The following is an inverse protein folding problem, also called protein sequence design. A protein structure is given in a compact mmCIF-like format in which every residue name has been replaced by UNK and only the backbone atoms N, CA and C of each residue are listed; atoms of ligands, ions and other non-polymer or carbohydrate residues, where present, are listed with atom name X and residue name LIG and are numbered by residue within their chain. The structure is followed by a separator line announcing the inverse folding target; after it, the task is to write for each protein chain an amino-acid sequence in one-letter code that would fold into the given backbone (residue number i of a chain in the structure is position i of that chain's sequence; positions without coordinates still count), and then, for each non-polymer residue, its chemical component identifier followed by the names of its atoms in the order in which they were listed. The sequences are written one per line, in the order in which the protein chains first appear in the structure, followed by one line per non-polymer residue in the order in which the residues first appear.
data_IF_907392755444
#
_entry.id   IF_907392755444
#
_cell.length_a   1.000
_cell.length_b   1.000
_cell.length_c   1.000
_cell.angle_alpha   90.00
_cell.angle_beta   90.00
_cell.angle_gamma   90.00
#
_symmetry.space_group_name_H-M   'P 1'
#
loop_
_entity.id
_entity.type
_entity.pdbx_description
1 polymer ?
#
# COMPACT_ATOMS: atom_id res chain seq x y z
N UNK A 1 23.66 -16.43 -15.89
CA UNK A 1 23.59 -15.88 -15.28
C UNK A 1 22.46 -16.06 -13.90
N UNK A 2 22.80 -16.66 -12.74
CA UNK A 2 21.76 -17.07 -11.99
C UNK A 2 20.66 -15.45 -11.28
N UNK A 3 19.96 -15.42 -11.60
CA UNK A 3 18.86 -13.92 -11.41
C UNK A 3 18.61 -14.95 -9.80
N UNK A 4 19.17 -13.41 -8.84
CA UNK A 4 18.62 -13.75 -7.70
C UNK A 4 16.85 -13.62 -7.43
N UNK A 5 16.77 -14.60 -6.37
CA UNK A 5 15.26 -14.39 -6.33
C UNK A 5 14.70 -14.03 -5.07
N UNK A 6 15.51 -12.98 -4.16
CA UNK A 6 15.54 -12.26 -3.39
C UNK A 6 16.78 -11.19 -3.46
N UNK A 7 16.08 -10.12 -2.03
CA UNK A 7 16.79 -9.05 -2.32
C UNK A 7 16.72 -8.57 -0.52
N UNK A 8 17.64 -8.08 0.02
CA UNK A 8 17.74 -7.32 1.18
C UNK A 8 18.24 -6.25 1.52
N UNK A 9 17.71 -4.96 1.79
CA UNK A 9 18.55 -3.66 2.11
C UNK A 9 18.66 -3.99 3.92
N UNK A 10 19.84 -3.14 4.33
CA UNK A 10 19.98 -2.60 5.49
C UNK A 10 20.39 -1.21 5.44
N UNK A 11 19.82 -0.42 6.41
CA UNK A 11 19.50 0.97 6.02
C UNK A 11 19.21 1.84 7.30
N UNK A 12 19.07 2.84 8.11
CA UNK A 12 18.69 3.53 9.01
C UNK A 12 17.53 4.31 8.60
N UNK A 13 16.91 4.08 9.40
CA UNK A 13 15.20 5.22 9.29
C UNK A 13 15.51 6.67 9.51
N UNK A 14 15.95 7.42 8.58
CA UNK A 14 16.51 8.72 8.83
C UNK A 14 15.49 9.44 8.32
N UNK A 15 14.14 9.19 8.22
CA UNK A 15 12.96 10.23 8.00
C UNK A 15 12.12 10.61 9.36
N UNK A 16 12.13 12.10 9.56
CA UNK A 16 12.29 12.64 10.72
C UNK A 16 10.64 12.70 9.71
N UNK A 17 9.49 12.19 9.59
CA UNK A 17 8.34 12.30 9.29
C UNK A 17 7.22 13.22 9.96
N UNK A 18 7.32 12.72 11.26
CA UNK A 18 6.75 12.84 12.38
C UNK A 18 6.88 13.20 13.51
N UNK A 19 6.24 14.52 14.54
CA UNK A 19 7.11 14.80 15.64
C UNK A 19 7.20 14.20 16.66
N UNK A 20 6.65 12.17 16.65
CA UNK A 20 6.22 11.78 17.49
C UNK A 20 7.79 10.90 17.67
N UNK A 21 9.08 11.28 16.50
CA UNK A 21 9.89 10.41 17.00
C UNK A 21 9.63 8.93 15.96
N UNK A 22 8.23 8.79 15.11
CA UNK A 22 7.73 7.72 14.68
C UNK A 22 8.36 7.57 12.99
N UNK A 23 8.52 7.02 11.72
CA UNK A 23 8.45 6.77 10.76
C UNK A 23 6.65 6.63 10.17
N UNK A 24 6.33 7.21 8.93
CA UNK A 24 5.25 7.44 8.30
C UNK A 24 4.60 6.50 7.77
N UNK A 25 3.58 5.79 7.57
CA UNK A 25 3.48 4.49 7.07
C UNK A 25 3.46 4.67 5.91
N UNK A 26 3.29 5.56 4.86
CA UNK A 26 3.92 5.93 3.49
C UNK A 26 4.99 5.69 3.19
N UNK A 27 6.10 6.08 4.25
CA UNK A 27 7.32 6.14 4.05
C UNK A 27 8.16 4.76 4.16
N UNK A 28 7.11 3.76 5.15
CA UNK A 28 7.74 2.21 5.53
C UNK A 28 6.97 1.65 4.10
N UNK A 29 5.76 2.01 3.68
CA UNK A 29 5.13 1.50 2.21
C UNK A 29 6.50 1.59 0.91
N UNK A 30 6.92 2.98 0.79
CA UNK A 30 7.93 3.53 0.08
C UNK A 30 9.16 3.04 0.02
N UNK A 31 9.68 1.92 0.87
CA UNK A 31 10.85 1.14 1.44
C UNK A 31 10.63 -0.60 0.82
N UNK A 32 9.58 -0.87 0.99
CA UNK A 32 9.24 -1.88 0.60
C UNK A 32 8.33 -1.91 -0.90
N UNK A 33 8.46 -1.02 -1.18
CA UNK A 33 8.25 -0.82 -3.32
C UNK A 33 9.91 -0.96 -3.49
N UNK A 34 10.50 0.14 -3.07
CA UNK A 34 11.69 -0.09 -3.40
C UNK A 34 12.66 -1.60 -3.36
N UNK A 35 12.62 -2.32 -2.31
CA UNK A 35 13.12 -4.08 -2.27
C UNK A 35 11.96 -4.39 -3.48
N UNK A 36 10.74 -4.74 -3.70
CA UNK A 36 9.81 -5.07 -4.40
C UNK A 36 10.42 -4.96 -5.50
N UNK A 37 10.09 -3.76 -5.95
CA UNK A 37 10.65 -3.48 -7.61
C UNK A 37 11.84 -4.13 -7.74
N UNK A 38 13.47 -3.74 -6.80
CA UNK A 38 14.44 -4.22 -6.98
C UNK A 38 14.34 -5.85 -7.54
N UNK A 39 13.78 -6.96 -6.53
CA UNK A 39 13.71 -8.35 -6.96
C UNK A 39 12.68 -8.34 -7.97
N UNK A 40 11.84 -7.66 -8.74
CA UNK A 40 11.22 -8.27 -9.24
C UNK A 40 12.00 -7.64 -11.09
N UNK A 41 12.54 -6.51 -10.73
CA UNK A 41 13.31 -6.16 -12.01
C UNK A 41 14.47 -6.50 -12.13
N UNK A 42 14.71 -6.93 -11.21
CA UNK A 42 16.42 -8.31 -11.17
C UNK A 42 15.37 -9.32 -11.67
N UNK A 43 14.42 -10.30 -11.60
CA UNK A 43 14.06 -11.20 -12.41
C UNK A 43 13.80 -11.46 -13.93
N UNK A 44 12.75 -10.19 -13.77
CA UNK A 44 12.35 -9.72 -14.74
C UNK A 44 13.28 -9.76 -16.05
N UNK A 45 14.56 -8.98 -15.91
CA UNK A 45 15.55 -8.26 -16.31
C UNK A 45 15.16 -7.35 -17.67
N UNK A 46 13.96 -6.32 -16.74
CA UNK A 46 13.69 -5.22 -17.40
C UNK A 46 12.97 -4.90 -16.09
N UNK A 47 12.48 -3.51 -16.94
CA UNK A 47 11.78 -2.70 -16.13
C UNK A 47 10.44 -3.55 -15.82
N UNK A 48 9.88 -2.46 -14.65
CA UNK A 48 8.37 -3.33 -14.12
C UNK A 48 7.46 -2.64 -13.23
N UNK A 49 6.32 -2.40 -13.16
CA UNK A 49 5.67 -1.50 -12.80
C UNK A 49 4.47 -2.39 -11.69
N UNK A 50 4.61 -1.61 -11.00
CA UNK A 50 3.95 -1.87 -9.73
C UNK A 50 2.09 -1.84 -10.18
N UNK A 51 1.63 -2.80 -9.84
CA UNK A 51 0.24 -3.71 -10.60
C UNK A 51 -1.21 -3.57 -9.16
N UNK A 52 -0.54 -4.21 -8.07
CA UNK A 52 -0.86 -4.27 -7.07
C UNK A 52 -0.12 -4.39 -5.94
N UNK A 53 -0.90 -3.64 -4.45
CA UNK A 53 0.29 -3.77 -3.23
C UNK A 53 -0.67 -4.13 -2.13
N UNK A 54 -0.79 -5.12 -1.60
CA UNK A 54 -1.38 -5.58 -0.69
C UNK A 54 -1.45 -5.54 0.43
N UNK A 55 -2.43 -5.64 1.37
CA UNK A 55 -2.71 -4.93 3.18
C UNK A 55 -1.47 -5.07 3.69
N UNK A 56 -1.52 -3.89 4.37
CA UNK A 56 0.36 -3.58 5.35
C UNK A 56 -0.83 -3.64 7.00
N UNK A 57 -0.19 -4.17 7.94
CA UNK A 57 -0.87 -3.79 9.33
C UNK A 57 0.08 -3.05 10.14
N UNK A 58 0.70 -2.12 10.35
CA UNK A 58 1.43 -0.90 11.52
C UNK A 58 1.27 -1.24 12.79
N UNK A 59 1.39 -2.77 13.26
CA UNK A 59 1.03 -3.02 14.39
C UNK A 59 2.19 -2.31 15.36
N UNK A 60 3.46 -2.25 14.99
CA UNK A 60 4.64 -1.68 15.18
C UNK A 60 5.28 -0.78 15.45
N UNK A 61 5.46 0.50 15.42
CA UNK A 61 6.07 1.69 14.95
C UNK A 61 7.18 1.71 14.85
N UNK A 62 7.89 2.12 13.45
CA UNK A 62 8.94 2.55 13.52
C UNK A 62 9.61 3.20 13.92
N UNK A 63 10.39 3.55 15.23
CA UNK A 63 11.20 4.77 15.49
C UNK A 63 12.23 5.42 14.89
N UNK A 64 12.60 6.52 14.55
CA UNK A 64 13.41 7.34 13.97
C UNK A 64 14.63 7.09 14.44
N UNK A 65 15.61 7.17 13.62
CA UNK A 65 17.19 7.10 13.43
C UNK A 65 17.39 4.94 14.34
N UNK A 66 16.39 4.12 14.20
CA UNK A 66 16.22 2.82 13.89
C UNK A 66 16.89 1.93 12.78
N UNK A 67 18.09 1.07 12.93
CA UNK A 67 18.06 0.33 11.85
C UNK A 67 17.26 -0.40 11.83
N UNK A 68 17.19 -1.05 10.00
CA UNK A 68 15.83 -1.51 9.74
C UNK A 68 16.41 -2.42 8.38
N UNK A 69 15.71 -3.51 8.74
CA UNK A 69 15.40 -4.96 7.49
C UNK A 69 14.76 -4.66 6.39
N UNK A 70 15.24 -4.07 5.28
CA UNK A 70 13.56 -4.31 3.91
C UNK A 70 14.10 -5.08 3.33
N UNK A 71 13.14 -6.45 3.62
CA UNK A 71 13.51 -8.16 2.62
C UNK A 71 12.64 -8.33 1.47
N UNK A 72 12.75 -8.32 0.25
CA UNK A 72 11.70 -8.66 -0.91
C UNK A 72 12.00 -9.99 -1.08
N UNK A 73 10.90 -11.08 -1.44
CA UNK A 73 11.59 -12.34 -2.17
C UNK A 73 10.29 -12.83 -3.09
N UNK A 74 10.68 -13.21 -4.43
CA UNK A 74 9.93 -13.68 -5.51
C UNK A 74 9.39 -15.25 -4.59
N UNK A 75 7.38 -14.84 -4.84
CA UNK A 75 6.80 -15.89 -4.69
C UNK A 75 6.08 -16.41 -5.73
N UNK A 76 5.98 -15.82 -7.04
CA UNK A 76 4.97 -16.40 -7.69
C UNK A 76 5.83 -15.66 -8.86
N UNK A 77 5.25 -16.21 -10.15
CA UNK A 77 5.34 -15.86 -11.51
C UNK A 77 4.62 -16.17 -12.33
N UNK A 78 3.64 -15.49 -13.81
CA UNK A 78 2.72 -15.92 -13.79
C UNK A 78 2.88 -14.83 -15.44
N UNK A 79 2.68 -15.41 -16.59
CA UNK A 79 2.37 -13.98 -17.87
C UNK A 79 3.76 -13.51 -17.37
N UNK A 80 3.24 -12.24 -17.53
CA UNK A 80 3.83 -10.76 -17.61
C UNK A 80 4.13 -10.30 -15.87
N UNK A 81 3.71 -11.08 -15.18
CA UNK A 81 3.87 -10.73 -13.67
C UNK A 81 5.03 -11.29 -12.84
N UNK A 82 5.28 -10.34 -12.06
CA UNK A 82 6.08 -10.54 -10.78
C UNK A 82 5.55 -10.83 -9.39
N UNK A 83 4.99 -11.85 -8.32
CA UNK A 83 4.50 -11.43 -7.41
C UNK A 83 5.84 -11.45 -6.01
N UNK A 84 5.81 -10.64 -5.21
CA UNK A 84 6.99 -10.27 -4.59
C UNK A 84 6.12 -10.35 -2.68
N UNK A 85 7.00 -10.92 -1.88
CA UNK A 85 6.06 -10.86 -0.78
C UNK A 85 7.76 -10.09 -0.14
N UNK A 86 7.33 -8.46 0.47
CA UNK A 86 8.34 -7.80 1.08
C UNK A 86 7.74 -7.92 2.56
N UNK A 87 8.98 -7.91 3.86
CA UNK A 87 8.98 -7.61 4.95
C UNK A 87 9.81 -6.23 5.64
N UNK A 88 9.41 -6.07 6.26
CA UNK A 88 10.18 -5.10 7.67
C UNK A 88 10.27 -5.28 8.76
N UNK A 89 11.70 -5.85 9.01
CA UNK A 89 12.34 -6.27 10.38
C UNK A 89 12.61 -4.83 10.99
N UNK A 90 12.90 -4.85 12.17
CA UNK A 90 13.41 -4.13 13.19
C UNK A 90 14.28 -4.92 14.13
N UNK A 91 15.80 -4.86 13.73
CA UNK A 91 16.73 -5.92 14.10
C UNK A 91 17.34 -5.42 16.07
N UNK A 92 16.93 -4.43 16.21
CA UNK A 92 17.41 -3.77 17.42
C UNK A 92 15.94 -3.65 18.18
N UNK A 93 14.92 -4.00 17.83
CA UNK A 93 13.34 -3.85 18.84
C UNK A 93 12.84 -5.17 18.80
N UNK A 94 13.16 -5.91 19.98
CA UNK A 94 12.82 -7.01 20.26
C UNK A 94 11.11 -7.38 20.76
N UNK A 95 10.58 -8.78 20.06
CA UNK A 95 9.66 -8.96 20.59
C UNK A 95 9.21 -9.51 21.92
N UNK A 96 8.07 -10.21 22.25
CA UNK A 96 7.97 -11.22 23.41
C UNK A 96 8.81 -12.23 23.54
N UNK A 97 9.50 -12.74 22.50
CA UNK A 97 10.12 -13.92 22.47
C UNK A 97 11.62 -13.82 22.65
N UNK A 98 11.98 -12.40 22.23
CA UNK A 98 13.63 -12.14 22.34
C UNK A 98 13.52 -12.18 20.80
N UNK A 99 13.35 -12.34 19.92
CA UNK A 99 13.57 -11.98 18.30
C UNK A 99 13.54 -10.63 17.92
N UNK A 100 14.25 -10.16 16.81
CA UNK A 100 14.01 -9.13 15.54
C UNK A 100 12.20 -8.93 15.66
N UNK A 101 11.76 -7.69 16.00
CA UNK A 101 10.39 -7.40 15.35
C UNK A 101 10.47 -6.99 14.17
N UNK A 102 9.00 -8.37 13.36
CA UNK A 102 8.81 -7.70 12.21
C UNK A 102 7.42 -6.69 11.81
N UNK A 103 8.00 -5.86 11.96
CA UNK A 103 7.15 -4.53 11.67
C UNK A 103 6.14 -4.85 10.71
N UNK A 104 6.23 -5.05 10.02
CA UNK A 104 5.09 -5.36 8.96
C UNK A 104 5.40 -6.17 7.44
N UNK A 105 4.52 -6.40 7.03
CA UNK A 105 5.14 -7.91 5.25
C UNK A 105 3.71 -7.12 4.62
N UNK A 106 3.97 -7.25 3.23
CA UNK A 106 3.10 -6.84 2.27
C UNK A 106 3.02 -7.75 1.26
N UNK A 107 2.34 -8.20 0.24
CA UNK A 107 2.52 -8.60 -0.98
C UNK A 107 2.45 -7.08 -2.55
N UNK A 108 3.14 -7.86 -3.36
CA UNK A 108 3.08 -6.61 -4.17
C UNK A 108 3.43 -7.42 -5.27
N UNK A 109 3.01 -7.33 -6.57
CA UNK A 109 2.62 -7.66 -7.94
C UNK A 109 3.28 -6.81 -8.89
N UNK A 110 4.09 -7.07 -9.65
CA UNK A 110 4.58 -6.01 -10.45
C UNK A 110 4.37 -6.48 -11.74
N UNK A 111 3.95 -6.26 -12.85
CA UNK A 111 4.34 -6.29 -14.12
C UNK A 111 5.32 -6.29 -14.49
N UNK A 112 6.10 -6.55 -15.33
CA UNK A 112 7.49 -6.30 -16.39
C UNK A 112 6.96 -5.92 -17.90
N UNK A 113 7.48 -4.76 -18.33
CA UNK A 113 7.66 -4.09 -19.13
C UNK A 113 9.06 -4.06 -19.73
N UNK A 114 8.73 -3.51 -21.53
CA UNK A 114 9.69 -3.49 -22.07
C UNK A 114 10.03 -1.85 -21.88
N UNK A 115 11.18 -1.58 -22.99
CA UNK A 115 11.64 -0.14 -22.78
C UNK A 115 10.38 0.49 -23.45
N UNK A 116 9.13 0.68 -24.42
CA UNK A 116 8.30 1.10 -24.74
C UNK A 116 7.38 0.81 -23.61
N UNK A 117 7.34 0.53 -22.80
CA UNK A 117 6.39 0.49 -21.59
C UNK A 117 5.45 -0.93 -21.89
N UNK A 118 5.48 -2.17 -22.75
CA UNK A 118 4.40 -2.72 -23.13
C UNK A 118 4.96 -3.98 -22.31
N UNK A 119 3.68 -5.06 -22.09
CA UNK A 119 4.15 -6.10 -20.80
C UNK A 119 4.95 -7.16 -22.01
N UNK A 120 5.70 -7.50 -21.12
CA UNK A 120 6.77 -8.52 -21.79
C UNK A 120 6.38 -9.61 -20.54
N UNK A 121 7.13 -10.69 -21.27
CA UNK A 121 6.97 -12.44 -20.32
C UNK A 121 7.71 -12.33 -19.99
N UNK A 122 7.58 -12.62 -18.45
CA UNK A 122 8.93 -13.57 -17.38
C UNK A 122 9.02 -14.73 -17.38
N UNK A 123 10.32 -15.18 -16.76
CA UNK A 123 10.99 -16.51 -16.83
C UNK A 123 10.01 -16.98 -15.71
N UNK A 124 9.41 -18.32 -16.02
CA UNK A 124 8.75 -18.91 -14.73
C UNK A 124 9.92 -19.01 -13.18
N UNK A 125 9.65 -18.85 -12.17
CA UNK A 125 10.16 -19.23 -10.80
C UNK A 125 9.46 -20.20 -10.24
N UNK A 126 10.53 -21.27 -9.94
CA UNK A 126 10.19 -22.25 -9.32
C UNK A 126 10.76 -22.56 -8.15
N UNK A 127 9.83 -23.09 -6.86
CA UNK A 127 10.64 -22.56 -5.37
C UNK A 127 11.53 -24.16 -5.39
N UNK A 128 12.74 -23.93 -4.68
CA UNK A 128 12.94 -25.17 -3.96
C UNK A 128 12.93 -25.85 -2.96
N UNK A 129 11.93 -25.15 -1.73
CA UNK A 129 11.86 -25.03 -0.62
C UNK A 129 10.69 -25.82 -0.15
N UNK A 130 10.36 -26.07 0.11
CA UNK A 130 8.42 -27.00 1.16
C UNK A 130 8.04 -25.45 1.32
N UNK A 131 8.65 -24.44 2.37
CA UNK A 131 8.35 -23.47 2.32
C UNK A 131 7.76 -22.20 1.09
N UNK A 132 8.48 -22.26 0.03
CA UNK A 132 8.40 -21.73 -1.33
C UNK A 132 7.20 -22.53 -2.35
N UNK A 133 7.43 -23.54 -1.85
CA UNK A 133 6.17 -24.25 -2.23
C UNK A 133 4.61 -24.10 -1.99
N UNK A 134 4.39 -23.83 -0.88
CA UNK A 134 3.29 -23.30 0.26
C UNK A 134 2.90 -21.98 -0.39
N UNK A 135 4.74 -20.97 -0.28
CA UNK A 135 4.36 -19.75 -0.62
C UNK A 135 3.34 -19.05 -2.12
N UNK A 136 3.70 -20.54 -3.26
CA UNK A 136 3.62 -19.99 -4.25
C UNK A 136 1.93 -20.54 -4.50
N UNK A 137 1.62 -21.79 -3.82
CA UNK A 137 0.36 -21.55 -3.75
C UNK A 137 -0.41 -20.77 -3.19
N UNK A 138 -0.51 -20.21 -2.24
CA UNK A 138 -1.40 -19.05 -1.27
C UNK A 138 -0.73 -18.24 -2.50
N UNK A 139 0.08 -17.40 -3.19
CA UNK A 139 0.19 -16.58 -4.19
C UNK A 139 -0.62 -16.80 -5.57
N UNK A 140 -0.32 -18.30 -5.75
CA UNK A 140 -1.60 -18.00 -6.92
C UNK A 140 -3.06 -18.21 -6.85
N UNK A 141 -3.55 -18.88 -5.65
CA UNK A 141 -4.88 -18.66 -4.95
C UNK A 141 -5.64 -16.98 -5.30
N UNK A 142 -4.54 -16.38 -4.84
CA UNK A 142 -4.82 -14.81 -4.59
C UNK A 142 -4.59 -14.09 -5.59
N UNK A 143 -3.73 -14.63 -6.91
CA UNK A 143 -3.83 -13.93 -8.00
C UNK A 143 -5.14 -14.00 -8.87
N UNK A 144 -6.03 -14.93 -8.55
CA UNK A 144 -7.03 -15.27 -9.01
C UNK A 144 -7.76 -14.43 -8.42
N UNK A 145 -7.99 -13.84 -6.76
CA UNK A 145 -8.88 -13.45 -6.28
C UNK A 145 -8.65 -11.95 -6.40
N UNK A 146 -7.72 -12.05 -6.88
CA UNK A 146 -7.37 -10.17 -7.23
C UNK A 146 -8.02 -9.99 -8.35
N UNK A 147 -7.74 -10.72 -9.45
CA UNK A 147 -8.31 -10.87 -10.65
C UNK A 147 -9.90 -10.62 -11.06
N UNK A 148 -10.71 -10.95 -9.95
CA UNK A 148 -11.82 -11.44 -9.22
C UNK A 148 -12.42 -9.96 -8.68
N UNK A 149 -11.53 -9.36 -7.99
CA UNK A 149 -11.74 -8.41 -6.78
C UNK A 149 -11.53 -6.94 -7.80
N UNK A 150 -10.59 -6.33 -8.92
CA UNK A 150 -10.84 -5.51 -9.16
C UNK A 150 -11.76 -5.06 -9.82
N UNK A 151 -13.35 -5.31 -9.62
CA UNK A 151 -14.09 -4.31 -9.96
C UNK A 151 -14.76 -4.47 -8.44
N UNK A 152 -14.86 -4.40 -7.36
CA UNK A 152 -15.50 -4.58 -6.19
C UNK A 152 -15.45 -2.91 -5.77
N UNK A 153 -14.70 -2.02 -6.15
CA UNK A 153 -14.51 -0.79 -5.04
C UNK A 153 -14.72 -0.13 -6.63
N UNK A 154 -14.83 0.16 -7.66
CA UNK A 154 -14.70 0.71 -8.89
C UNK A 154 -16.21 0.99 -9.00
N UNK A 155 -16.64 -0.18 -8.96
CA UNK A 155 -18.42 -0.18 -8.53
C UNK A 155 -19.62 0.82 -7.49
N UNK A 156 -18.34 0.91 -6.81
CA UNK A 156 -18.95 1.92 -5.41
C UNK A 156 -19.79 3.29 -6.09
N UNK A 157 -20.80 3.92 -5.68
CA UNK A 157 -20.98 5.29 -6.27
C UNK A 157 -20.36 6.14 -4.90
N UNK A 158 -19.78 6.84 -5.43
CA UNK A 158 -19.06 8.25 -4.34
C UNK A 158 -19.92 9.52 -4.22
N UNK A 159 -20.62 9.99 -3.08
CA UNK A 159 -21.36 11.26 -3.16
C UNK A 159 -20.29 12.29 -3.37
N UNK A 160 -21.00 13.26 -3.84
CA UNK A 160 -20.24 14.91 -4.30
C UNK A 160 -19.82 14.92 -2.97
N UNK A 161 -18.72 15.47 -2.62
CA UNK A 161 -18.04 16.84 -1.55
C UNK A 161 -18.69 17.25 -0.77
N UNK A 162 -19.77 18.11 -2.01
CA UNK A 162 -20.70 18.78 -1.03
C UNK A 162 -21.98 18.24 -0.69
N UNK A 163 -22.38 17.19 -1.03
CA UNK A 163 -23.19 16.34 -0.36
C UNK A 163 -23.31 15.25 0.86
N UNK A 164 -21.86 15.18 1.45
CA UNK A 164 -21.39 14.32 2.26
C UNK A 164 -21.38 15.10 3.41
N UNK A 165 -21.50 14.13 4.49
CA UNK A 165 -21.50 15.08 5.58
C UNK A 165 -19.69 14.29 6.51
N UNK A 166 -19.30 13.35 5.54
CA UNK A 166 -17.99 12.97 5.78
C UNK A 166 -16.75 14.11 6.06
N UNK A 167 -15.58 13.81 6.45
CA UNK A 167 -14.72 14.81 5.96
C UNK A 167 -14.16 14.46 4.69
N UNK A 168 -13.66 15.09 3.81
CA UNK A 168 -12.98 15.01 2.68
C UNK A 168 -12.08 16.27 2.39
N UNK A 169 -11.16 15.17 2.01
CA UNK A 169 -9.50 16.20 1.70
C UNK A 169 -9.15 16.20 0.09
N UNK A 170 -9.47 17.13 -0.30
CA UNK A 170 -8.01 16.46 -1.59
C UNK A 170 -6.96 17.55 -1.60
N UNK A 171 -5.96 16.73 -2.41
CA UNK A 171 -4.41 17.32 -2.35
C UNK A 171 -4.25 16.75 -3.33
N UNK A 172 -2.99 17.67 -4.24
CA UNK A 172 -2.82 17.95 -5.63
C UNK A 172 -1.33 17.99 -5.64
N UNK A 173 -0.55 17.02 -6.55
CA UNK A 173 0.57 16.94 -6.39
C UNK A 173 1.26 16.74 -8.15
N UNK A 174 2.47 17.06 -8.25
CA UNK A 174 2.42 17.11 -10.01
C UNK A 174 3.96 15.91 -9.79
N UNK A 175 3.85 15.16 -10.58
CA UNK A 175 4.84 13.48 -10.90
C UNK A 175 6.11 14.68 -11.07
N UNK A 176 7.14 15.01 -10.43
CA UNK A 176 8.54 15.40 -10.47
C UNK A 176 9.55 14.13 -11.08
N UNK A 177 10.18 14.30 -12.00
CA UNK A 177 11.55 13.85 -12.22
C UNK A 177 12.16 13.17 -11.33
N UNK A 178 12.50 13.40 -9.92
CA UNK A 178 13.06 12.83 -9.36
C UNK A 178 12.24 11.43 -8.46
N UNK A 179 10.92 11.24 -8.96
CA UNK A 179 10.09 10.43 -8.04
C UNK A 179 10.07 9.39 -9.30
N UNK A 180 10.38 9.27 -10.68
CA UNK A 180 9.83 8.49 -11.42
C UNK A 180 10.99 6.98 -11.73
N UNK A 181 10.53 6.15 -12.10
CA UNK A 181 11.45 4.88 -12.68
C UNK A 181 11.63 5.47 -14.24
N UNK A 182 13.06 4.46 -14.83
CA UNK A 182 13.31 4.09 -16.46
C UNK A 182 12.14 4.29 -17.01
N UNK A 183 11.60 5.17 -18.05
CA UNK A 183 10.20 5.32 -18.43
C UNK A 183 9.54 6.42 -18.19
N UNK A 184 9.82 6.99 -17.14
CA UNK A 184 9.28 8.32 -16.36
C UNK A 184 7.81 8.48 -15.70
N UNK A 185 7.97 7.00 -15.25
CA UNK A 185 6.67 6.17 -14.17
C UNK A 185 7.16 6.75 -13.10
N UNK A 186 6.16 7.27 -12.19
CA UNK A 186 5.84 7.79 -10.78
C UNK A 186 6.37 6.48 -10.21
N UNK A 187 6.65 6.21 -9.48
CA UNK A 187 7.20 4.86 -8.49
C UNK A 187 6.14 4.90 -7.40
N UNK A 188 6.24 3.31 -6.95
CA UNK A 188 4.74 2.79 -6.59
C UNK A 188 5.12 3.56 -5.13
N UNK A 189 5.60 3.81 -4.71
CA UNK A 189 6.15 3.92 -2.97
C UNK A 189 5.63 5.43 -3.34
N UNK A 190 5.86 6.43 -4.15
CA UNK A 190 5.82 7.59 -4.39
C UNK A 190 4.61 7.73 -4.15
N UNK A 191 3.58 7.24 -5.33
CA UNK A 191 2.10 7.25 -4.99
C UNK A 191 1.44 6.97 -3.53
N UNK A 192 1.90 6.18 -3.32
CA UNK A 192 1.47 5.34 -1.85
C UNK A 192 1.90 6.18 -0.72
N UNK A 193 2.95 7.39 -0.77
CA UNK A 193 3.30 7.96 0.20
C UNK A 193 2.14 9.09 0.17
N UNK A 194 1.74 9.83 -1.08
CA UNK A 194 1.02 10.69 -1.31
C UNK A 194 -0.77 10.09 -0.48
N UNK A 195 -0.99 8.64 -0.86
CA UNK A 195 -2.26 8.52 -0.43
C UNK A 195 -2.14 8.51 0.76
N UNK A 196 -1.11 8.04 1.97
CA UNK A 196 -1.07 8.16 3.00
C UNK A 196 -0.93 9.38 3.84
N UNK A 197 -0.75 10.79 2.78
CA UNK A 197 -0.31 11.98 3.44
C UNK A 197 -2.37 12.48 3.00
N UNK A 198 -2.81 12.06 2.42
CA UNK A 198 -4.45 12.68 1.88
C UNK A 198 -5.23 12.15 3.19
N UNK A 199 -4.58 10.87 3.72
CA UNK A 199 -5.74 9.89 4.50
C UNK A 199 -4.96 10.22 5.89
N UNK A 200 -3.96 10.92 6.59
CA UNK A 200 -3.60 11.55 7.09
C UNK A 200 -4.11 12.77 7.66
N UNK A 201 -3.81 13.62 6.18
CA UNK A 201 -4.67 14.92 6.56
C UNK A 201 -6.01 15.12 6.88
N UNK A 202 -6.40 14.33 6.38
CA UNK A 202 -8.17 14.00 6.45
C UNK A 202 -8.48 13.01 7.70
N UNK A 203 -8.16 11.84 8.15
CA UNK A 203 -8.27 11.76 9.75
C UNK A 203 -7.97 12.53 10.79
N UNK A 204 -6.42 13.27 10.68
CA UNK A 204 -6.36 14.10 11.70
C UNK A 204 -7.56 15.83 11.65
N UNK A 205 -8.10 16.03 10.32
CA UNK A 205 -8.85 17.13 10.57
C UNK A 205 -10.18 16.63 11.20
N UNK A 206 -10.48 15.57 11.35
CA UNK A 206 -11.88 14.78 11.67
C UNK A 206 -11.40 14.62 13.17
N UNK A 207 -10.42 14.24 13.54
CA UNK A 207 -9.99 14.09 14.99
C UNK A 207 -9.98 15.34 15.67
N UNK A 208 -9.72 16.40 14.96
CA UNK A 208 -8.55 17.35 15.70
C UNK A 208 -7.29 17.15 16.39
N UNK A 209 -6.95 15.72 16.07
CA UNK A 209 -5.38 15.07 16.57
C UNK A 209 -4.49 14.91 15.55
N UNK A 210 -3.33 14.71 15.27
CA UNK A 210 -2.72 13.92 14.90
C UNK A 210 -3.11 12.73 14.66
N UNK A 211 -3.38 11.87 13.63
CA UNK A 211 -3.39 10.25 13.17
C UNK A 211 -2.19 9.62 12.71
N UNK A 212 -2.40 8.26 13.30
CA UNK A 212 -1.59 7.71 12.24
C UNK A 212 -2.41 6.31 12.08
N UNK A 213 -1.53 5.61 10.52
CA UNK A 213 -2.35 4.67 10.19
C UNK A 213 -1.59 3.02 10.74
N UNK A 214 -2.65 2.37 11.17
CA UNK A 214 -2.85 1.27 11.48
C UNK A 214 -2.96 0.23 10.46
N UNK A 215 -3.22 0.71 9.31
CA UNK A 215 -3.40 -0.24 7.97
C UNK A 215 -3.30 0.51 6.81
N UNK A 216 -3.02 -0.06 6.15
CA UNK A 216 -3.22 0.44 4.60
C UNK A 216 -2.99 -0.52 3.58
N UNK A 217 -3.68 -0.72 3.12
CA UNK A 217 -3.14 -1.27 1.26
C UNK A 217 -4.51 -1.50 0.57
N UNK A 218 -4.02 -2.63 -0.20
CA UNK A 218 -4.91 -3.04 -0.83
C UNK A 218 -5.21 -2.15 -2.28
N UNK A 219 -4.17 -1.53 -2.56
CA UNK A 219 -3.68 -0.58 -3.75
C UNK A 219 -3.69 -1.03 -4.86
N UNK A 220 -4.93 -0.99 -6.03
CA UNK A 220 -4.48 -1.21 -7.03
C UNK A 220 -4.48 -0.01 -7.89
N UNK A 221 -3.67 -0.49 -8.89
CA UNK A 221 -3.10 0.35 -10.03
C UNK A 221 -3.56 0.59 -11.42
N UNK A 222 -4.71 1.52 -12.08
CA UNK A 222 -5.37 1.25 -13.04
C UNK A 222 -4.39 1.83 -14.10
N UNK A 223 -3.76 2.78 -13.92
CA UNK A 223 -3.37 3.60 -14.72
C UNK A 223 -1.71 4.16 -14.42
N UNK A 224 -0.63 4.36 -15.12
CA UNK A 224 0.57 4.88 -15.02
C UNK A 224 1.00 6.41 -14.98
N UNK A 225 1.09 6.84 -13.81
CA UNK A 225 1.19 8.30 -13.65
C UNK A 225 2.83 8.52 -14.26
N UNK A 226 2.71 9.74 -14.77
CA UNK A 226 4.03 10.13 -15.95
C UNK A 226 4.49 11.68 -15.21
N UNK A 227 6.08 11.54 -15.42
CA UNK A 227 6.08 13.20 -15.10
C UNK A 227 5.98 14.01 -15.80
N UNK A 228 5.71 15.04 -14.89
CA UNK A 228 4.77 16.34 -15.25
C UNK A 228 3.22 16.29 -15.06
N UNK A 229 2.77 15.31 -14.83
CA UNK A 229 1.49 14.79 -14.42
C UNK A 229 0.68 15.53 -13.44
N UNK A 230 -0.65 16.35 -13.45
CA UNK A 230 -0.93 16.40 -12.31
C UNK A 230 -1.64 15.49 -11.43
N UNK A 231 -1.49 14.87 -10.33
CA UNK A 231 -2.13 13.61 -9.42
C UNK A 231 -3.18 14.46 -8.39
N UNK A 232 -4.08 14.13 -8.42
CA UNK A 232 -5.37 14.57 -7.40
C UNK A 232 -5.59 12.98 -6.50
N UNK A 233 -5.62 13.06 -5.09
CA UNK A 233 -5.83 12.55 -4.45
C UNK A 233 -6.97 12.84 -3.57
N UNK A 234 -8.05 12.37 -3.25
CA UNK A 234 -9.14 12.71 -2.57
C UNK A 234 -8.90 11.47 -1.39
N UNK A 235 -9.22 11.79 0.02
CA UNK A 235 -9.27 10.84 1.03
C UNK A 235 -10.80 11.13 1.29
N UNK A 236 -11.05 10.42 2.19
CA UNK A 236 -12.80 10.15 2.87
C UNK A 236 -13.07 9.56 3.98
N UNK A 237 -13.39 9.79 4.88
CA UNK A 237 -14.52 9.12 6.18
C UNK A 237 -15.46 8.37 5.90
N UNK A 238 -15.05 7.07 5.74
CA UNK A 238 -16.59 6.19 5.21
C UNK A 238 -17.29 5.25 6.35
N UNK A 239 -16.30 5.18 7.69
CA UNK A 239 -16.62 4.59 8.50
C UNK A 239 -15.82 5.30 9.90
N UNK A 240 -16.91 4.96 10.87
CA UNK A 240 -16.17 5.09 12.36
C UNK A 240 -16.35 4.31 13.85
N UNK A 241 -15.24 3.63 14.43
CA UNK A 241 -15.40 2.49 15.64
C UNK A 241 -14.89 3.56 16.69
N UNK A 242 -15.53 3.26 17.60
CA UNK A 242 -15.09 4.11 19.19
C UNK A 242 -13.61 5.00 18.78
N UNK A 243 -12.50 3.98 18.20
CA UNK A 243 -11.01 4.09 18.21
C UNK A 243 -10.25 4.49 17.36
N UNK A 244 -11.42 4.13 15.68
CA UNK A 244 -10.53 3.98 14.64
C UNK A 244 -11.44 4.67 13.39
N UNK A 245 -10.88 5.48 12.44
CA UNK A 245 -11.38 6.05 10.97
C UNK A 245 -10.91 5.07 10.18
N UNK A 246 -11.58 4.84 9.30
CA UNK A 246 -12.08 4.24 7.80
C UNK A 246 -12.43 5.30 7.00
N UNK A 247 -11.37 5.12 6.06
CA UNK A 247 -10.93 5.93 4.66
C UNK A 247 -10.66 4.95 3.63
N UNK A 248 -10.96 5.82 2.40
CA UNK A 248 -11.52 5.71 1.26
C UNK A 248 -10.30 6.48 0.55
N UNK A 249 -9.40 6.28 -0.19
CA UNK A 249 -8.41 7.18 -0.65
C UNK A 249 -8.30 6.59 -2.21
N UNK A 250 -9.17 7.74 -3.08
CA UNK A 250 -8.49 7.96 -4.82
C UNK A 250 -7.36 8.29 -5.02
N UNK A 251 -6.99 8.31 -6.15
CA UNK A 251 -5.97 9.10 -7.08
C UNK A 251 -6.56 9.18 -8.12
N UNK A 252 -6.59 10.12 -9.16
CA UNK A 252 -6.11 10.35 -10.67
C UNK A 252 -5.18 11.00 -10.97
N UNK A 253 -5.25 11.31 -12.13
CA UNK A 253 -4.17 11.66 -12.57
C UNK A 253 -4.14 12.43 -14.08
N UNK A 254 -3.50 13.32 -14.80
CA UNK A 254 -3.75 13.82 -16.14
C UNK A 254 -2.82 15.01 -16.38
N UNK A 255 -2.81 14.91 -18.01
CA UNK A 255 -2.00 16.19 -17.88
C UNK A 255 -2.35 17.92 -17.66
N UNK A 256 -1.16 18.55 -17.22
CA UNK A 256 -2.18 20.02 -16.34
C UNK A 256 -2.63 20.50 -17.16
N UNK A 257 -2.47 20.77 -18.70
CA UNK A 257 -3.33 21.09 -19.87
C UNK A 257 -4.49 20.41 -20.14
N UNK A 258 -4.72 19.26 -19.38
CA UNK A 258 -6.27 18.50 -19.65
C UNK A 258 -6.74 18.89 -18.10
N UNK A 259 -8.56 19.23 -18.29
CA UNK A 259 -9.22 18.93 -17.62
C UNK A 259 -9.94 17.78 -17.37
N UNK A 260 -9.89 16.70 -17.48
CA UNK A 260 -10.44 15.61 -17.51
C UNK A 260 -9.00 14.55 -16.84
N UNK A 261 -9.29 13.75 -15.94
CA UNK A 261 -8.11 13.14 -15.30
C UNK A 261 -8.80 11.54 -15.43
N UNK A 262 -7.82 10.75 -15.75
CA UNK A 262 -8.29 9.11 -14.88
C UNK A 262 -7.93 8.53 -14.07
N UNK A 263 -8.83 7.38 -13.59
CA UNK A 263 -8.48 6.75 -12.04
C UNK A 263 -7.15 6.20 -12.34
N UNK A 264 -6.09 5.96 -11.21
CA UNK A 264 -4.98 5.76 -10.64
C UNK A 264 -4.88 4.48 -10.07
N UNK A 265 -5.49 5.02 -9.13
CA UNK A 265 -5.05 4.37 -7.85
C UNK A 265 -6.19 4.04 -6.69
N UNK A 266 -6.69 3.41 -6.02
CA UNK A 266 -7.54 3.39 -4.89
C UNK A 266 -6.97 2.57 -3.75
N UNK A 267 -7.30 2.93 -2.32
CA UNK A 267 -7.01 2.47 -1.62
C UNK A 267 -7.88 2.48 -0.40
N UNK A 268 -7.65 1.32 0.61
CA UNK A 268 -8.61 1.83 2.05
C UNK A 268 -7.29 1.66 3.23
N UNK A 269 -7.43 2.97 3.90
CA UNK A 269 -6.73 3.00 5.26
C UNK A 269 -7.32 3.01 6.39
N UNK A 270 -7.38 2.97 7.60
CA UNK A 270 -7.90 2.69 8.86
C UNK A 270 -6.70 3.68 9.87
N UNK A 271 -7.03 4.56 10.21
CA UNK A 271 -6.06 5.82 10.85
C UNK A 271 -6.63 5.97 12.35
N UNK A 272 -5.92 6.20 13.18
CA UNK A 272 -6.10 5.47 14.94
C UNK A 272 -5.66 7.31 15.25
N UNK A 273 -6.09 7.85 16.44
CA UNK A 273 -5.21 8.90 17.64
C UNK A 273 -4.79 8.26 18.34
N UNK A 274 -3.26 8.20 18.45
CA UNK A 274 -2.44 7.42 19.23
C UNK A 274 -1.87 8.27 20.29
N UNK A 275 -2.28 8.81 21.71
CA UNK A 275 -1.83 9.17 22.98
C UNK A 275 -0.83 7.39 23.64
N UNK A 276 0.48 8.65 24.13
CA UNK A 276 1.17 7.25 24.99
C UNK A 276 0.64 5.89 24.06
N UNK A 277 1.03 5.51 23.15
CA UNK A 277 0.62 3.76 22.78
C UNK A 277 -0.39 3.53 22.60
N UNK A 278 -1.57 4.09 22.93
CA UNK A 278 -2.62 3.67 22.83
C UNK A 278 -4.03 4.45 22.11
N UNK A 279 -4.78 3.51 21.37
CA UNK A 279 -5.94 4.53 20.63
C UNK A 279 -6.71 5.24 21.41
N UNK A 280 -6.91 6.30 21.10
CA UNK A 280 -8.10 7.47 21.84
C UNK A 280 -9.46 7.20 21.04
N UNK A 281 -10.77 7.54 21.90
CA UNK A 281 -11.74 7.49 21.47
C UNK A 281 -11.77 8.96 20.35
N UNK A 282 -12.39 8.61 19.23
CA UNK A 282 -12.78 9.54 17.83
C UNK A 282 -14.20 9.93 17.69
N UNK A 283 -14.20 11.18 16.92
CA UNK A 283 -15.60 11.84 16.60
C UNK A 283 -16.32 10.49 15.70
N UNK A 284 -18.02 10.21 16.18
CA UNK A 284 -18.26 9.06 15.66
C UNK A 284 -19.07 10.07 13.87
N UNK A 285 -18.80 9.18 12.69
CA UNK A 285 -19.24 9.72 12.12
C UNK A 285 -20.49 8.93 11.38
N UNK A 286 -21.50 9.13 10.56
CA UNK A 286 -22.83 8.46 10.35
C UNK A 286 -23.49 8.69 9.30
N UNK A 287 -23.58 7.67 8.32
CA UNK A 287 -23.78 7.79 6.85
C UNK A 287 -25.24 8.45 6.88
N UNK A 288 -25.69 9.79 6.33
CA UNK A 288 -26.58 10.45 5.85
C UNK A 288 -27.48 10.13 4.68
N UNK A 289 -26.69 9.69 3.82
CA UNK A 289 -27.42 9.88 2.19
C UNK A 289 -27.47 7.96 1.69
N UNK A 290 -27.98 7.32 1.24
CA UNK A 290 -28.15 5.64 0.58
C UNK A 290 -26.94 5.48 -0.13
N UNK A 291 -25.92 6.29 -0.97
CA UNK A 291 -24.95 6.37 -1.38
C UNK A 291 -23.62 5.93 -0.40
N UNK A 292 -23.41 7.10 0.86
CA UNK A 292 -22.79 6.86 1.92
C UNK A 292 -22.91 5.17 2.65
N UNK A 293 -24.40 5.32 2.89
CA UNK A 293 -24.43 3.87 3.70
C UNK A 293 -23.90 2.90 2.88
N UNK A 294 -24.31 2.60 1.60
CA UNK A 294 -23.10 1.47 0.78
C UNK A 294 -21.96 1.79 0.32
N UNK A 295 -21.86 2.98 0.68
CA UNK A 295 -20.05 3.03 0.24
C UNK A 295 -19.10 2.54 2.13
N UNK A 296 -20.02 2.50 3.03
CA UNK A 296 -19.76 2.30 4.32
C UNK A 296 -19.65 0.83 4.10
N UNK A 297 -20.71 0.10 3.87
CA UNK A 297 -21.00 -1.37 4.10
C UNK A 297 -20.08 -1.80 3.07
N UNK A 298 -20.16 -1.71 1.73
CA UNK A 298 -18.68 -1.84 1.42
C UNK A 298 -17.11 -2.08 1.36
N UNK A 299 -16.93 -0.82 1.96
CA UNK A 299 -15.94 -0.74 2.75
C UNK A 299 -15.87 -1.72 4.22
N UNK A 300 -16.67 -1.80 4.92
CA UNK A 300 -16.65 -2.80 5.47
C UNK A 300 -16.22 -4.12 5.27
N UNK A 301 -17.36 -4.28 4.45
CA UNK A 301 -16.91 -6.18 3.94
C UNK A 301 -15.43 -6.38 3.42
N UNK A 302 -14.92 -5.17 2.83
CA UNK A 302 -13.72 -5.20 1.99
C UNK A 302 -12.71 -5.51 3.17
N UNK A 303 -12.93 -4.65 4.13
CA UNK A 303 -11.95 -4.79 5.56
C UNK A 303 -12.01 -6.28 5.78
N UNK A 304 -13.27 -6.46 5.86
CA UNK A 304 -13.60 -7.75 6.83
C UNK A 304 -12.64 -9.11 5.87
N UNK A 305 -12.81 -8.94 4.61
CA UNK A 305 -12.48 -10.11 3.92
C UNK A 305 -10.60 -9.53 4.02
N UNK A 306 -10.50 -8.92 3.74
CA UNK A 306 -8.83 -8.22 4.30
C UNK A 306 -7.87 -8.54 5.64
N UNK A 307 -8.66 -8.79 6.71
CA UNK A 307 -8.62 -8.87 7.89
C UNK A 307 -8.43 -10.68 7.94
N UNK A 308 -9.13 -11.05 7.28
CA UNK A 308 -9.57 -12.65 7.86
C UNK A 308 -8.10 -12.93 7.38
N UNK A 309 -7.47 -12.83 5.65
CA UNK A 309 -6.69 -12.93 4.85
C UNK A 309 -5.25 -12.16 5.00
N UNK A 310 -5.39 -11.65 6.38
CA UNK A 310 -3.94 -11.37 6.56
C UNK A 310 -3.43 -12.19 7.63
N UNK A 311 -4.22 -12.63 8.56
CA UNK A 311 -4.11 -13.81 9.57
C UNK A 311 -3.33 -15.53 8.95
N UNK A 312 -3.44 -15.36 7.80
CA UNK A 312 -3.05 -16.69 6.82
C UNK A 312 -2.06 -16.52 6.38
N UNK A 313 -1.67 -15.19 6.17
CA UNK A 313 -0.59 -14.64 5.77
C UNK A 313 0.91 -14.76 6.49
N UNK A 314 0.65 -14.11 7.91
CA UNK A 314 1.89 -14.40 8.84
C UNK A 314 2.47 -15.58 9.57
N UNK A 315 1.33 -16.80 9.32
CA UNK A 315 1.86 -17.94 9.91
C UNK A 315 2.57 -18.72 8.74
N UNK A 316 2.60 -18.36 7.48
CA UNK A 316 3.53 -19.13 6.87
C UNK A 316 5.14 -18.80 7.05
N UNK A 317 5.73 -18.84 8.62
CA UNK A 317 6.80 -18.65 8.79
C UNK A 317 7.11 -20.15 8.82
N UNK A 318 7.97 -20.64 7.74
CA UNK A 318 8.60 -21.47 7.54
C UNK A 318 10.37 -21.55 7.44
N UNK A 319 10.92 -21.63 8.72
CA UNK A 319 12.05 -21.46 9.22
C UNK A 319 13.05 -21.69 7.86
#
# INVERSE_FOLDING_TARGET
MRSRSSITLHFRAEAYDHPSGYVDAGTVMSWLDKVGYAAAATWAGSNVQATYIGNMKFGHPVPVDTQITAQARLIYTENTQVHVQGRLTLPEVLDDDGEPTVATWVVMVYEAVDAKGHPKQVKPWEPRTEAGHKRREVAKARSIEHARGEDALGQVSFPDPAETTAEVVLLCFIAHAAQVTPGFRLQGGTLMSWLDEAAFVCASRWAGKPAVAVFAGGVQFYHGVYVGDVVEIEARIVHTTERSMYLVVRAWSGKPEQRDLRPVAQSIAIMVVAEEGKAEPVPSWHPATEAEKQLQHRTIELVSMRNKNVYEWSTVEVP
#
